data_IF_108102576644
#
_entry.id   IF_108102576644
#
_cell.length_a   1.000
_cell.length_b   1.000
_cell.length_c   1.000
_cell.angle_alpha   90.00
_cell.angle_beta   90.00
_cell.angle_gamma   90.00
#
_symmetry.space_group_name_H-M   'P 1'
#
loop_
_entity.id
_entity.type
_entity.pdbx_description
1 polymer ?
#
# COMPACT_ATOMS: atom_id res chain seq x y z
N UNK A 1 -5.97 -35.25 28.14
CA UNK A 1 -4.99 -35.94 28.44
C UNK A 1 -5.80 -36.64 28.75
N UNK A 2 -5.32 -38.17 28.66
CA UNK A 2 -5.99 -39.50 29.49
C UNK A 2 -5.05 -40.27 30.41
N UNK A 3 -5.33 -39.90 31.50
CA UNK A 3 -4.57 -40.53 32.60
C UNK A 3 -4.94 -42.18 32.52
N UNK A 4 -3.65 -43.16 32.68
CA UNK A 4 -4.13 -43.91 32.88
C UNK A 4 -4.02 -44.94 34.25
N UNK A 5 -4.53 -45.62 35.00
CA UNK A 5 -4.48 -46.19 36.13
C UNK A 5 -2.74 -46.60 36.02
N UNK A 6 -2.11 -46.54 37.12
CA UNK A 6 -0.80 -47.12 37.55
C UNK A 6 -0.61 -48.16 37.98
N UNK A 7 -1.58 -49.29 37.87
CA UNK A 7 -1.61 -50.67 37.48
C UNK A 7 -0.93 -51.24 36.51
N UNK A 8 -0.91 -50.76 35.45
CA UNK A 8 -0.90 -51.30 34.36
C UNK A 8 0.59 -50.74 33.71
N UNK A 9 1.24 -49.97 34.51
CA UNK A 9 2.39 -49.28 33.92
C UNK A 9 3.42 -50.48 34.65
N UNK A 10 3.36 -51.10 35.76
CA UNK A 10 3.88 -52.28 36.36
C UNK A 10 4.16 -53.42 35.64
N UNK A 11 3.06 -53.85 35.04
CA UNK A 11 2.97 -55.25 33.94
C UNK A 11 3.66 -55.18 32.55
N UNK A 12 4.09 -54.08 31.91
CA UNK A 12 4.76 -54.00 30.37
C UNK A 12 6.18 -53.32 30.48
N UNK A 13 7.10 -52.85 31.68
CA UNK A 13 8.25 -52.48 32.17
C UNK A 13 8.77 -51.31 30.94
N UNK A 14 7.30 -50.51 30.74
CA UNK A 14 7.95 -48.95 30.59
C UNK A 14 8.32 -48.43 31.66
N UNK A 15 9.90 -48.00 31.24
CA UNK A 15 10.06 -47.02 31.91
C UNK A 15 10.67 -45.95 31.06
N UNK A 16 9.97 -44.91 31.62
CA UNK A 16 10.01 -43.70 31.63
C UNK A 16 11.20 -43.05 30.96
N UNK A 17 12.04 -42.66 30.01
CA UNK A 17 13.01 -42.27 30.04
C UNK A 17 12.83 -40.60 29.34
N UNK A 18 12.87 -39.84 29.63
CA UNK A 18 12.71 -38.14 29.28
C UNK A 18 13.22 -38.08 27.80
N UNK A 19 12.55 -38.13 27.29
CA UNK A 19 13.22 -37.79 25.47
C UNK A 19 13.54 -36.52 25.62
N UNK A 20 14.67 -36.19 25.99
CA UNK A 20 15.63 -34.75 25.68
C UNK A 20 15.95 -34.71 24.70
N UNK A 21 15.89 -35.62 23.31
CA UNK A 21 16.29 -35.31 22.01
C UNK A 21 15.33 -34.80 21.06
N UNK A 22 13.82 -34.97 21.67
CA UNK A 22 12.92 -34.55 21.03
C UNK A 22 12.42 -32.66 20.57
N UNK A 23 12.58 -32.65 22.20
CA UNK A 23 12.48 -31.11 22.60
C UNK A 23 13.70 -30.32 21.90
N UNK A 24 14.86 -30.59 21.53
CA UNK A 24 15.89 -29.64 21.02
C UNK A 24 15.90 -29.68 19.25
N UNK A 25 15.48 -30.67 18.97
CA UNK A 25 14.74 -30.75 17.17
C UNK A 25 13.68 -29.90 17.05
N UNK A 26 12.59 -29.44 17.98
CA UNK A 26 11.95 -28.38 17.40
C UNK A 26 12.19 -27.09 17.65
N UNK A 27 12.95 -27.07 18.64
CA UNK A 27 13.49 -25.64 19.10
C UNK A 27 14.43 -25.24 18.03
N UNK A 28 15.05 -25.80 17.19
CA UNK A 28 16.18 -25.23 16.03
C UNK A 28 14.79 -25.28 14.72
N UNK A 29 14.38 -26.30 14.38
CA UNK A 29 13.02 -25.70 13.31
C UNK A 29 12.74 -24.40 13.76
N UNK A 30 12.10 -24.10 14.64
CA UNK A 30 11.39 -23.43 15.12
C UNK A 30 12.35 -21.44 15.59
N UNK A 31 13.81 -21.81 15.56
CA UNK A 31 14.60 -20.67 15.73
C UNK A 31 14.81 -20.44 14.09
N UNK A 32 15.23 -21.81 13.16
CA UNK A 32 15.55 -21.18 11.99
C UNK A 32 14.42 -20.98 10.73
N UNK A 33 13.32 -21.29 11.50
CA UNK A 33 11.83 -20.49 10.92
C UNK A 33 11.93 -19.14 11.36
N UNK A 34 12.04 -18.94 12.15
CA UNK A 34 11.71 -17.07 12.60
C UNK A 34 12.70 -16.83 12.14
N UNK A 35 14.08 -17.00 11.83
CA UNK A 35 15.58 -16.39 11.45
C UNK A 35 15.01 -16.05 9.92
N UNK A 36 14.41 -17.07 9.62
CA UNK A 36 13.83 -17.54 8.17
C UNK A 36 12.71 -16.44 7.09
N UNK A 37 12.19 -16.01 8.07
CA UNK A 37 11.23 -15.38 8.58
C UNK A 37 11.46 -13.96 8.33
N UNK A 38 12.09 -13.55 9.31
CA UNK A 38 12.89 -12.54 9.95
C UNK A 38 14.03 -11.70 8.88
N UNK A 39 14.61 -12.75 7.93
CA UNK A 39 15.13 -12.42 6.73
C UNK A 39 14.68 -12.16 5.51
N UNK A 40 13.44 -12.35 5.43
CA UNK A 40 12.79 -12.30 4.36
C UNK A 40 11.91 -10.91 4.28
N UNK A 41 12.18 -10.12 4.76
CA UNK A 41 11.36 -8.39 5.24
C UNK A 41 12.80 -7.94 4.30
N UNK A 42 12.83 -8.08 2.86
CA UNK A 42 13.87 -7.20 2.52
C UNK A 42 12.56 -5.51 2.74
N UNK A 43 13.20 -4.79 3.46
CA UNK A 43 12.54 -3.52 3.96
C UNK A 43 12.80 -2.67 2.46
N UNK A 44 12.25 -2.12 1.45
CA UNK A 44 11.82 -1.69 0.43
C UNK A 44 12.77 -0.46 1.15
N UNK A 45 13.71 0.52 0.35
CA UNK A 45 14.15 1.24 0.73
C UNK A 45 13.74 3.00 0.66
N UNK A 46 13.30 3.25 2.00
CA UNK A 46 12.27 4.13 2.11
C UNK A 46 12.11 5.30 0.89
N UNK A 47 10.73 5.54 0.05
CA UNK A 47 11.10 6.08 -0.57
C UNK A 47 10.82 7.20 -0.43
N UNK A 48 11.38 8.25 -1.29
CA UNK A 48 10.75 9.79 -1.05
C UNK A 48 10.03 10.61 -2.25
N UNK A 49 8.99 10.66 -1.39
CA UNK A 49 7.93 10.98 -2.81
C UNK A 49 7.84 12.63 -2.91
N UNK A 50 7.92 13.26 -4.01
CA UNK A 50 7.85 14.43 -4.13
C UNK A 50 6.67 15.40 -3.58
N UNK A 51 6.71 16.30 -2.90
CA UNK A 51 5.57 17.46 -2.66
C UNK A 51 4.60 17.88 -3.57
N UNK A 52 3.49 17.63 -3.08
CA UNK A 52 2.40 18.56 -3.74
C UNK A 52 1.69 19.66 -3.49
N UNK A 53 1.77 20.48 -4.18
CA UNK A 53 1.21 22.09 -3.96
C UNK A 53 0.39 22.45 -4.76
N UNK A 54 -1.05 22.34 -5.13
CA UNK A 54 -1.78 22.86 -5.68
C UNK A 54 -1.49 24.37 -6.31
N UNK A 55 -1.60 25.08 -5.21
CA UNK A 55 -1.69 26.63 -5.61
C UNK A 55 -0.55 27.60 -4.72
N UNK A 56 -0.70 28.56 -5.36
CA UNK A 56 0.92 29.50 -4.93
C UNK A 56 -0.26 30.97 -5.00
N UNK A 57 -0.86 31.57 -4.22
CA UNK A 57 -1.23 33.09 -4.24
C UNK A 57 -2.09 33.20 -4.61
N UNK A 58 -2.86 31.41 -4.39
CA UNK A 58 -4.75 31.35 -5.10
C UNK A 58 -4.23 30.99 -6.28
N UNK A 59 -3.51 31.12 -6.74
CA UNK A 59 -3.80 30.41 -8.20
C UNK A 59 -2.79 28.80 -8.33
N UNK A 60 -3.68 28.32 -9.58
CA UNK A 60 -3.09 26.97 -9.62
C UNK A 60 -1.73 27.44 -10.65
N UNK A 61 -0.77 26.37 -9.82
CA UNK A 61 0.89 26.38 -10.33
C UNK A 61 1.00 25.81 -11.53
N UNK A 62 1.07 25.94 -12.87
CA UNK A 62 1.90 25.54 -13.92
C UNK A 62 2.31 24.43 -13.87
N UNK A 63 3.50 24.40 -12.98
CA UNK A 63 4.64 23.47 -12.85
C UNK A 63 3.65 22.01 -12.16
N UNK A 64 2.58 22.44 -11.10
CA UNK A 64 2.22 21.22 -10.89
C UNK A 64 1.19 20.22 -12.23
N UNK A 65 1.29 21.04 -12.72
CA UNK A 65 0.28 20.02 -14.38
C UNK A 65 1.78 19.74 -15.57
N UNK A 66 2.87 20.07 -15.35
CA UNK A 66 3.91 20.14 -16.42
C UNK A 66 5.08 19.19 -15.44
N UNK A 67 5.81 19.92 -15.21
CA UNK A 67 7.55 19.22 -14.69
C UNK A 67 7.02 18.00 -13.18
N UNK A 68 6.02 18.72 -12.25
CA UNK A 68 5.89 17.94 -11.20
C UNK A 68 4.87 16.20 -11.49
N UNK A 69 3.67 16.81 -12.36
CA UNK A 69 3.35 15.51 -12.74
C UNK A 69 3.84 14.62 -13.51
N UNK A 70 4.90 15.17 -14.19
CA UNK A 70 6.12 14.22 -14.99
C UNK A 70 7.14 13.50 -14.18
N UNK A 71 7.89 14.25 -13.16
CA UNK A 71 8.52 13.58 -11.87
C UNK A 71 7.55 12.49 -11.25
N UNK A 72 6.24 12.77 -11.12
CA UNK A 72 4.81 11.77 -10.38
C UNK A 72 4.79 10.43 -11.46
N UNK A 73 4.86 10.36 -12.63
CA UNK A 73 4.84 9.64 -13.61
C UNK A 73 6.04 8.86 -13.88
N UNK A 74 7.11 9.47 -13.85
CA UNK A 74 8.80 8.72 -13.76
C UNK A 74 8.63 7.60 -12.03
N UNK A 75 8.37 8.36 -11.30
CA UNK A 75 7.85 7.63 -9.95
C UNK A 75 7.26 6.40 -9.74
N UNK A 76 6.31 6.79 -10.60
CA UNK A 76 4.81 5.49 -11.02
C UNK A 76 4.90 4.23 -11.81
N UNK A 77 6.46 4.86 -12.68
CA UNK A 77 6.49 4.06 -13.73
C UNK A 77 7.97 3.13 -13.72
N UNK A 78 7.97 2.38 -13.96
CA UNK A 78 8.65 1.29 -13.74
C UNK A 78 8.48 -0.07 -14.16
N UNK A 79 9.42 -0.74 -15.27
CA UNK A 79 9.09 -1.56 -16.37
C UNK A 79 8.97 -2.76 -15.26
N UNK A 80 9.42 -2.82 -13.96
CA UNK A 80 10.19 -4.38 -13.22
C UNK A 80 8.75 -4.17 -11.85
N UNK A 81 9.07 -2.48 -11.32
CA UNK A 81 8.45 -2.24 -9.69
C UNK A 81 7.16 -1.21 -9.67
N UNK A 82 6.98 -0.83 -10.66
CA UNK A 82 6.14 0.15 -10.87
C UNK A 82 4.71 -0.26 -11.39
N UNK A 83 3.64 0.74 -10.90
CA UNK A 83 2.01 0.42 -11.51
C UNK A 83 1.78 0.40 -12.38
N UNK A 84 0.80 -0.58 -13.07
CA UNK A 84 0.15 -0.98 -14.38
C UNK A 84 -0.70 0.32 -14.86
N UNK A 85 -0.50 0.82 -15.92
CA UNK A 85 -1.48 1.71 -16.97
C UNK A 85 -2.65 1.52 -16.43
N UNK A 86 -3.40 -0.04 -16.37
CA UNK A 86 -4.87 0.02 -15.89
C UNK A 86 -4.94 -0.10 -14.60
N UNK A 87 -4.02 -0.23 -13.50
CA UNK A 87 -4.08 -0.10 -11.86
C UNK A 87 -4.39 1.57 -11.64
N UNK A 88 -3.36 2.04 -12.44
CA UNK A 88 -3.42 3.27 -12.54
C UNK A 88 -4.61 4.32 -12.94
N UNK A 89 -4.93 3.48 -14.34
CA UNK A 89 -6.60 4.39 -14.64
C UNK A 89 -7.64 4.11 -13.51
N UNK A 90 -7.54 2.83 -13.09
CA UNK A 90 -8.62 2.57 -12.23
C UNK A 90 -9.16 3.36 -10.88
N UNK A 91 -7.89 4.25 -10.90
CA UNK A 91 -7.58 4.89 -9.54
C UNK A 91 -7.95 6.36 -9.81
N UNK A 92 -7.39 6.88 -11.30
CA UNK A 92 -7.90 7.91 -12.08
C UNK A 92 -9.40 8.22 -12.27
N UNK A 93 -10.07 7.03 -12.43
CA UNK A 93 -11.74 6.67 -12.89
C UNK A 93 -12.47 7.22 -11.86
N UNK A 94 -12.15 6.35 -10.73
CA UNK A 94 -12.25 6.92 -9.30
C UNK A 94 -12.59 8.44 -8.73
N UNK A 95 -10.85 8.69 -8.43
CA UNK A 95 -11.22 10.40 -8.44
C UNK A 95 -11.88 11.12 -9.50
N UNK A 96 -12.23 10.81 -11.03
CA UNK A 96 -13.20 11.05 -11.86
C UNK A 96 -14.45 10.73 -11.55
N UNK A 97 -14.57 9.63 -11.01
CA UNK A 97 -16.47 9.77 -10.63
C UNK A 97 -16.88 10.52 -9.75
N UNK A 98 -15.64 10.73 -8.13
CA UNK A 98 -16.04 11.55 -7.23
C UNK A 98 -15.98 12.37 -7.60
N UNK A 99 -15.44 13.17 -8.53
CA UNK A 99 -15.31 14.96 -9.16
C UNK A 99 -16.81 15.17 -9.68
N UNK A 100 -17.66 14.00 -10.55
CA UNK A 100 -18.69 14.10 -10.82
C UNK A 100 -19.79 14.30 -9.75
N UNK A 101 -19.61 13.46 -8.83
CA UNK A 101 -20.56 13.44 -7.48
C UNK A 101 -20.83 14.75 -6.78
N UNK A 102 -19.46 15.13 -6.97
CA UNK A 102 -19.34 16.60 -6.05
C UNK A 102 -19.55 18.02 -6.72
N UNK A 103 -19.43 17.45 -8.17
CA UNK A 103 -20.06 18.96 -8.97
C UNK A 103 -21.58 18.52 -8.69
N UNK A 104 -22.17 17.32 -9.19
CA UNK A 104 -23.69 17.13 -8.73
C UNK A 104 -23.88 17.56 -7.43
N UNK A 105 -23.37 17.25 -6.73
CA UNK A 105 -24.04 17.22 -4.65
C UNK A 105 -23.51 18.16 -4.07
N UNK A 106 -22.18 18.77 -4.58
CA UNK A 106 -21.52 19.66 -3.63
C UNK A 106 -20.42 18.51 -2.97
N UNK A 107 -19.59 19.34 -2.18
CA UNK A 107 -18.76 19.11 -1.43
C UNK A 107 -18.92 18.20 -0.62
N UNK A 108 -19.45 18.72 0.79
CA UNK A 108 -19.81 18.03 1.81
C UNK A 108 -20.34 17.07 2.32
N UNK A 109 -20.99 16.51 1.59
CA UNK A 109 -21.67 15.12 1.49
C UNK A 109 -20.66 13.98 0.87
N UNK A 110 -19.65 14.61 0.53
CA UNK A 110 -18.93 13.65 -0.58
C UNK A 110 -17.39 13.95 -0.02
N UNK A 111 -16.85 14.33 1.01
CA UNK A 111 -16.04 14.42 2.21
C UNK A 111 -15.38 13.02 2.32
N UNK A 112 -16.41 12.41 3.14
CA UNK A 112 -16.04 11.62 3.91
C UNK A 112 -15.10 10.11 2.49
N UNK A 113 -15.95 10.17 0.93
CA UNK A 113 -15.67 9.30 -0.13
C UNK A 113 -14.13 10.20 -0.40
N UNK A 114 -13.52 10.94 -0.19
CA UNK A 114 -12.14 11.39 -0.63
C UNK A 114 -11.38 10.72 0.10
N UNK A 115 -11.81 10.73 1.77
CA UNK A 115 -10.90 9.69 2.88
C UNK A 115 -10.67 8.25 2.15
N UNK A 116 -11.84 7.91 1.58
CA UNK A 116 -12.03 6.69 1.00
C UNK A 116 -10.67 6.38 -0.25
N UNK A 117 -10.49 7.03 -0.75
CA UNK A 117 -9.40 6.85 -1.70
C UNK A 117 -8.08 6.48 -0.87
N UNK A 118 -7.67 7.09 0.02
CA UNK A 118 -6.54 6.70 0.44
C UNK A 118 -6.79 5.18 1.48
N UNK A 119 -7.86 5.09 1.76
CA UNK A 119 -8.25 2.89 2.34
C UNK A 119 -7.80 2.43 0.77
N UNK A 120 -8.61 2.26 -0.17
CA UNK A 120 -8.34 2.03 -1.40
C UNK A 120 -7.08 1.75 -1.60
N UNK A 121 -6.37 2.92 -1.28
CA UNK A 121 -4.77 3.06 -2.16
C UNK A 121 -3.65 2.48 -1.05
N UNK A 122 -4.27 1.94 -0.01
CA UNK A 122 -3.57 1.36 1.56
C UNK A 122 -3.82 -0.51 0.87
N UNK A 123 -4.60 -0.57 0.77
CA UNK A 123 -5.61 -1.52 -0.01
C UNK A 123 -4.73 -2.20 -0.95
N UNK A 124 -4.75 -1.77 -1.71
CA UNK A 124 -3.98 -1.77 -3.42
C UNK A 124 -2.38 -2.06 -2.42
N UNK A 125 -1.77 -1.31 -2.07
CA UNK A 125 -0.30 -1.25 -1.73
C UNK A 125 -0.25 -2.85 -0.70
N UNK A 126 -0.82 -3.43 -0.01
CA UNK A 126 -1.47 -4.34 0.88
C UNK A 126 -1.29 -5.38 -0.25
N UNK A 127 -2.18 -5.71 -0.94
CA UNK A 127 -1.95 -6.52 -1.91
C UNK A 127 -1.07 -6.60 -3.42
N UNK A 128 -0.38 -5.53 -3.24
CA UNK A 128 0.96 -5.66 -4.47
C UNK A 128 2.01 -6.99 -4.97
N UNK A 129 2.31 -7.36 -5.43
CA UNK A 129 3.49 -8.09 -5.52
C UNK A 129 4.87 -7.68 -5.01
N UNK A 130 5.29 -8.19 -4.30
CA UNK A 130 6.80 -7.90 -3.71
C UNK A 130 7.47 -7.17 -4.60
N UNK A 131 7.57 -7.26 -5.77
CA UNK A 131 8.35 -6.28 -7.25
C UNK A 131 7.50 -5.31 -7.49
N UNK A 132 6.20 -5.16 -7.25
CA UNK A 132 5.57 -3.70 -8.04
C UNK A 132 5.13 -2.66 -6.21
N UNK A 133 5.53 -3.58 -5.35
CA UNK A 133 5.64 -2.84 -3.73
C UNK A 133 5.99 -1.39 -4.03
N UNK A 134 7.28 -0.46 -4.30
CA UNK A 134 7.63 0.91 -4.62
C UNK A 134 6.76 1.35 -5.52
N UNK A 135 6.36 0.78 -6.36
CA UNK A 135 5.10 1.58 -7.45
C UNK A 135 3.93 2.16 -7.19
N UNK A 136 3.30 1.14 -5.98
CA UNK A 136 2.32 1.40 -5.05
C UNK A 136 2.81 2.12 -3.96
N UNK A 137 3.79 2.11 -3.04
CA UNK A 137 4.15 3.09 -2.07
C UNK A 137 4.08 4.51 -2.84
N UNK A 138 4.31 4.66 -3.86
CA UNK A 138 4.77 5.66 -4.78
C UNK A 138 2.70 5.98 -5.00
N UNK A 139 2.66 5.62 -5.48
CA UNK A 139 0.73 5.78 -5.78
C UNK A 139 -0.06 6.02 -4.40
N UNK A 140 0.25 5.43 -3.40
CA UNK A 140 -0.18 5.28 -2.23
C UNK A 140 -0.11 6.83 -1.57
N UNK A 141 0.93 7.34 -1.81
CA UNK A 141 1.58 8.67 -1.27
C UNK A 141 0.84 9.65 -2.17
N UNK A 142 0.79 9.62 -3.18
CA UNK A 142 0.29 10.61 -4.34
C UNK A 142 -1.36 10.62 -3.84
N UNK A 143 -2.06 10.18 -3.62
CA UNK A 143 -3.57 9.87 -3.47
C UNK A 143 -3.46 9.80 -1.90
N UNK A 144 -2.30 10.17 -0.75
CA UNK A 144 -2.99 10.73 0.39
C UNK A 144 -2.47 11.87 0.55
N UNK A 145 -1.43 12.17 -0.28
CA UNK A 145 -1.16 14.21 -0.15
C UNK A 145 -1.99 14.78 -1.28
N UNK A 146 -2.60 14.31 -2.33
CA UNK A 146 -3.91 14.98 -3.06
C UNK A 146 -4.96 14.66 -2.03
N UNK A 147 -5.63 13.97 -1.78
CA UNK A 147 -6.81 13.45 -0.60
C UNK A 147 -6.82 14.99 0.97
N UNK A 148 -5.52 14.68 0.87
CA UNK A 148 -5.24 15.52 2.82
C UNK A 148 -5.59 17.00 1.96
N UNK A 149 -4.99 17.38 0.70
CA UNK A 149 -5.06 18.10 0.38
C UNK A 149 -6.02 18.74 -0.07
N UNK A 150 -7.26 18.22 -0.49
CA UNK A 150 -8.49 18.68 -1.28
C UNK A 150 -9.82 18.56 0.01
N UNK A 151 -9.64 19.83 0.41
CA UNK A 151 -9.95 20.50 1.41
C UNK A 151 -11.47 21.31 0.92
N UNK A 152 -12.10 21.38 -0.37
CA UNK A 152 -12.62 22.65 -0.85
C UNK A 152 -13.30 22.09 -2.18
N UNK A 153 -14.50 21.98 -2.69
CA UNK A 153 -14.63 21.43 -4.33
C UNK A 153 -13.74 21.90 -5.10
N UNK A 154 -13.16 23.25 -4.94
CA UNK A 154 -12.09 23.80 -5.81
C UNK A 154 -10.77 23.05 -5.51
N UNK A 155 -10.12 22.35 -4.65
CA UNK A 155 -9.42 21.59 -4.21
C UNK A 155 -9.30 20.27 -4.66
N UNK A 156 -10.47 19.81 -4.70
CA UNK A 156 -10.56 18.20 -5.27
C UNK A 156 -10.35 18.65 -6.71
N UNK A 157 -11.16 19.56 -7.28
CA UNK A 157 -10.91 19.58 -8.75
C UNK A 157 -9.12 19.74 -9.11
N UNK A 158 -8.63 20.76 -8.67
CA UNK A 158 -7.15 20.69 -8.26
C UNK A 158 -5.87 19.74 -8.49
N UNK A 159 -6.59 18.78 -7.35
CA UNK A 159 -6.05 16.83 -7.66
C UNK A 159 -6.30 16.33 -8.93
N UNK A 160 -7.70 16.29 -9.32
CA UNK A 160 -8.26 15.58 -10.48
C UNK A 160 -7.31 16.51 -11.75
N UNK A 161 -7.45 17.42 -11.69
CA UNK A 161 -6.31 17.79 -12.69
C UNK A 161 -4.92 16.98 -12.48
N UNK A 162 -4.53 17.74 -11.81
CA UNK A 162 -2.78 17.39 -11.22
C UNK A 162 -2.86 15.57 -11.35
N UNK A 163 -3.87 14.24 -11.22
CA UNK A 163 -3.63 13.06 -11.97
C UNK A 163 -4.18 12.94 -12.99
N UNK A 164 -4.66 13.69 -13.77
CA UNK A 164 -5.00 13.98 -15.49
C UNK A 164 -3.44 14.15 -15.99
N UNK A 165 -3.25 15.13 -15.69
CA UNK A 165 -1.44 15.50 -16.27
C UNK A 165 -0.64 14.42 -15.82
N UNK A 166 -0.33 13.85 -14.38
CA UNK A 166 0.57 12.66 -14.25
C UNK A 166 -0.03 11.52 -15.47
N UNK A 167 -1.33 11.12 -14.94
CA UNK A 167 -2.10 10.05 -16.59
C UNK A 167 -1.64 9.92 -18.04
N UNK A 168 -1.27 11.27 -18.48
CA UNK A 168 -1.04 11.64 -19.90
C UNK A 168 0.44 11.94 -19.97
N UNK A 169 1.43 11.95 -18.74
CA UNK A 169 2.72 11.74 -18.75
C UNK A 169 3.22 10.25 -18.80
N UNK A 170 2.21 9.61 -17.82
CA UNK A 170 2.45 8.20 -18.14
C UNK A 170 2.02 7.41 -19.13
N UNK A 171 1.46 7.78 -20.10
CA UNK A 171 1.09 6.94 -21.20
C UNK A 171 2.10 7.08 -22.07
N UNK A 172 3.09 8.42 -22.15
CA UNK A 172 4.05 8.07 -22.96
C UNK A 172 5.50 7.50 -23.03
N UNK A 173 5.44 6.62 -21.93
CA UNK A 173 6.67 5.83 -21.28
C UNK A 173 6.32 4.22 -21.55
#
# INVERSE_FOLDING_TARGET
MIDFPKDIKNKFGIKDKPNQHFNSFQREQHEQSVDKKMQSEQINPPINPPKIVFRANGQLRRELLTTEAEKWAECLYDNKSGVTATQLRNFFNEVKALQSRIEAGGYAPNEAMIGLLKSKAAYALARAEKKRKIGFEYLKSMIEQGADLSTSEEAFNDFALFFEAVMGFFKGR
#
